data_IF_551048680912
#
_entry.id   IF_551048680912
#
_cell.length_a   1.000
_cell.length_b   1.000
_cell.length_c   1.000
_cell.angle_alpha   90.00
_cell.angle_beta   90.00
_cell.angle_gamma   90.00
#
_symmetry.space_group_name_H-M   'P 1'
#
loop_
_entity.id
_entity.type
_entity.pdbx_description
1 polymer ?
#
# COMPACT_ATOMS: atom_id res chain seq x y z
N UNK A 1 -6.53 -68.88 -39.70
CA UNK A 1 -6.09 -67.79 -38.66
C UNK A 1 -5.80 -68.55 -37.35
N UNK A 2 -4.61 -68.81 -37.02
CA UNK A 2 -3.58 -69.31 -36.21
C UNK A 2 -3.95 -68.95 -34.68
N UNK A 3 -4.43 -70.26 -34.06
CA UNK A 3 -4.89 -69.97 -32.66
C UNK A 3 -3.73 -69.60 -31.86
N UNK A 4 -2.36 -69.65 -32.50
CA UNK A 4 -1.20 -69.73 -31.44
C UNK A 4 -1.08 -68.13 -31.40
N UNK A 5 -1.24 -67.26 -32.88
CA UNK A 5 -1.46 -65.81 -33.21
C UNK A 5 -1.93 -64.94 -32.31
N UNK A 6 -3.54 -65.61 -32.17
CA UNK A 6 -4.45 -64.82 -31.35
C UNK A 6 -4.08 -65.09 -29.72
N UNK A 7 -3.57 -65.74 -29.48
CA UNK A 7 -2.60 -65.94 -27.88
C UNK A 7 -1.89 -65.31 -27.93
N UNK A 8 -0.62 -65.13 -28.37
CA UNK A 8 0.35 -63.42 -28.35
C UNK A 8 -0.25 -62.01 -28.73
N UNK A 9 -1.10 -62.08 -29.40
CA UNK A 9 -1.49 -60.56 -29.67
C UNK A 9 -2.40 -60.55 -27.96
N UNK A 10 -3.32 -61.39 -27.49
CA UNK A 10 -4.14 -61.05 -26.39
C UNK A 10 -3.30 -61.05 -25.27
N UNK A 11 -2.20 -61.69 -25.06
CA UNK A 11 -1.06 -61.37 -23.88
C UNK A 11 -0.41 -60.13 -23.75
N UNK A 12 -0.34 -59.47 -25.61
CA UNK A 12 0.40 -58.42 -25.11
C UNK A 12 -0.57 -56.91 -24.99
N UNK A 13 -1.80 -57.58 -25.42
CA UNK A 13 -2.80 -56.26 -24.71
C UNK A 13 -3.24 -56.45 -23.66
N UNK A 14 -3.05 -57.45 -22.82
CA UNK A 14 -2.92 -56.95 -20.92
C UNK A 14 -2.29 -56.51 -20.43
N UNK A 15 -1.22 -56.81 -20.50
CA UNK A 15 0.17 -56.11 -20.57
C UNK A 15 -0.01 -54.80 -20.55
N UNK A 16 -0.44 -54.23 -21.53
CA UNK A 16 -0.18 -52.86 -22.11
C UNK A 16 -1.32 -51.88 -21.08
N UNK A 17 -2.29 -52.91 -21.27
CA UNK A 17 -3.86 -52.39 -20.10
C UNK A 17 -3.07 -52.34 -18.40
N UNK A 18 -2.57 -53.01 -17.88
CA UNK A 18 -1.74 -52.91 -16.53
C UNK A 18 -0.79 -51.96 -16.00
N UNK A 19 0.07 -51.95 -17.51
CA UNK A 19 1.08 -50.66 -17.51
C UNK A 19 0.58 -49.39 -17.01
N UNK A 20 -0.40 -48.81 -18.14
CA UNK A 20 -1.26 -47.43 -18.03
C UNK A 20 -1.66 -47.38 -16.82
N UNK A 21 -2.11 -48.41 -16.08
CA UNK A 21 -3.18 -47.90 -14.80
C UNK A 21 -2.12 -47.67 -13.53
N UNK A 22 -0.97 -47.78 -13.88
CA UNK A 22 0.26 -47.23 -12.75
C UNK A 22 0.39 -45.53 -12.72
N UNK A 23 0.01 -45.34 -13.65
CA UNK A 23 0.68 -43.86 -13.82
C UNK A 23 -0.55 -42.52 -13.81
N UNK A 24 -1.71 -43.28 -13.68
CA UNK A 24 -3.14 -42.51 -13.50
C UNK A 24 -3.65 -42.04 -12.58
N UNK A 25 -2.36 -42.07 -11.40
CA UNK A 25 -2.75 -41.16 -9.85
C UNK A 25 -1.74 -40.49 -9.38
N UNK A 26 -1.66 -39.44 -10.39
CA UNK A 26 -1.19 -38.59 -10.25
C UNK A 26 -2.09 -37.39 -9.63
N UNK A 27 -2.28 -37.06 -8.16
CA UNK A 27 -3.10 -36.32 -7.85
C UNK A 27 -2.78 -35.03 -7.83
N UNK A 28 -3.99 -34.58 -8.96
CA UNK A 28 -4.26 -33.18 -9.18
C UNK A 28 -5.36 -32.44 -8.66
N UNK A 29 -5.04 -32.18 -7.35
CA UNK A 29 -4.64 -31.31 -6.27
C UNK A 29 -4.97 -30.03 -6.99
N UNK A 30 -6.41 -29.15 -6.86
CA UNK A 30 -6.31 -27.58 -7.73
C UNK A 30 -4.89 -27.25 -6.94
N UNK A 31 -3.59 -26.47 -7.79
CA UNK A 31 -3.26 -25.71 -6.99
C UNK A 31 -3.83 -24.29 -6.69
N UNK A 32 -4.81 -25.12 -5.57
CA UNK A 32 -5.98 -23.59 -4.73
C UNK A 32 -5.05 -23.31 -3.12
N UNK A 33 -3.87 -23.09 -3.06
CA UNK A 33 -3.22 -22.63 -2.21
C UNK A 33 -2.11 -21.68 -2.18
N UNK A 34 -1.85 -21.38 -3.60
CA UNK A 34 -0.85 -20.27 -3.75
C UNK A 34 -1.46 -18.79 -4.51
N UNK A 35 -2.55 -18.64 -4.16
CA UNK A 35 -3.40 -17.44 -4.46
C UNK A 35 -3.60 -16.48 -3.31
N UNK A 36 -3.43 -17.10 -1.79
CA UNK A 36 -3.53 -17.04 -0.50
C UNK A 36 -2.35 -16.42 0.49
N UNK A 37 -0.92 -16.21 -0.66
CA UNK A 37 -0.07 -15.74 0.29
C UNK A 37 0.23 -14.14 -0.25
N UNK A 38 -0.25 -13.84 -1.43
CA UNK A 38 -0.42 -12.27 -1.69
C UNK A 38 -1.05 -11.52 -1.05
N UNK A 39 -1.25 -12.32 0.62
CA UNK A 39 -1.88 -10.86 1.45
C UNK A 39 -0.75 -11.58 2.52
N UNK A 40 0.45 -10.92 2.28
CA UNK A 40 1.38 -10.88 2.97
C UNK A 40 1.32 -9.62 3.50
N UNK A 41 1.18 -9.75 5.20
CA UNK A 41 0.82 -8.53 6.10
C UNK A 41 2.32 -8.31 5.83
N UNK A 42 2.98 -7.62 4.92
CA UNK A 42 3.53 -7.03 4.64
C UNK A 42 3.41 -5.48 5.22
N UNK A 43 4.46 -5.69 6.40
CA UNK A 43 4.11 -4.50 7.43
C UNK A 43 5.20 -3.54 6.03
N UNK A 44 5.40 -2.50 5.72
CA UNK A 44 6.66 -2.00 4.87
C UNK A 44 7.49 -1.56 5.92
N UNK A 45 8.50 -2.46 5.61
CA UNK A 45 9.82 -1.82 5.98
C UNK A 45 9.96 -0.36 6.16
N UNK A 46 10.60 0.33 6.63
CA UNK A 46 10.68 2.30 6.35
C UNK A 46 11.57 2.35 5.34
N UNK A 47 12.27 1.93 3.82
CA UNK A 47 12.42 1.69 3.43
C UNK A 47 11.84 1.28 1.53
N UNK A 48 10.78 1.12 1.36
CA UNK A 48 9.95 0.43 0.17
C UNK A 48 9.71 1.79 -0.28
N UNK A 49 10.09 2.25 -1.46
CA UNK A 49 9.48 2.86 -2.40
C UNK A 49 8.18 2.47 -2.98
N UNK A 50 6.95 3.37 -2.33
CA UNK A 50 5.66 3.01 -2.79
C UNK A 50 5.45 2.84 -4.56
N UNK A 51 5.31 1.61 -4.78
CA UNK A 51 5.35 1.46 -6.78
C UNK A 51 4.59 1.67 -6.89
N UNK A 52 3.23 2.70 -6.67
CA UNK A 52 2.42 3.30 -7.41
C UNK A 52 2.33 4.49 -7.28
N UNK A 53 3.35 5.46 -6.47
CA UNK A 53 3.73 6.41 -6.36
C UNK A 53 4.62 7.09 -7.32
N UNK A 54 5.89 6.04 -7.46
CA UNK A 54 7.02 5.69 -7.89
C UNK A 54 6.83 5.60 -10.00
N UNK A 55 5.51 4.55 -10.31
CA UNK A 55 4.98 4.57 -11.91
C UNK A 55 3.88 5.19 -12.02
N UNK A 56 4.33 6.50 -12.69
CA UNK A 56 4.14 7.68 -13.20
C UNK A 56 3.18 7.36 -14.40
N UNK A 57 3.67 6.39 -15.39
CA UNK A 57 2.83 5.71 -16.57
C UNK A 57 2.18 4.86 -16.44
N UNK A 58 2.12 4.20 -14.94
CA UNK A 58 1.09 3.25 -14.95
C UNK A 58 1.53 2.15 -15.95
N UNK A 59 2.83 1.24 -16.09
CA UNK A 59 3.15 0.62 -16.90
C UNK A 59 3.74 -1.02 -16.13
N UNK A 60 3.46 -0.69 -15.05
CA UNK A 60 3.88 -1.36 -13.50
C UNK A 60 5.36 -2.11 -13.42
N UNK A 61 6.20 -1.27 -14.16
CA UNK A 61 7.74 -1.17 -14.18
C UNK A 61 7.96 -0.05 -13.06
N UNK A 62 9.14 0.10 -13.37
CA UNK A 62 9.71 1.38 -12.77
C UNK A 62 10.93 1.52 -13.43
N UNK A 63 11.19 2.68 -14.42
CA UNK A 63 12.00 3.21 -14.47
C UNK A 63 13.18 3.83 -14.09
N UNK A 64 14.36 4.34 -14.46
CA UNK A 64 15.61 5.06 -13.74
C UNK A 64 14.94 6.30 -13.51
N UNK A 65 14.46 6.76 -14.59
CA UNK A 65 14.37 8.25 -14.40
C UNK A 65 13.07 8.57 -13.64
N UNK A 66 11.83 7.61 -13.65
CA UNK A 66 10.68 7.63 -12.16
C UNK A 66 11.32 7.32 -10.73
N UNK A 67 11.95 6.56 -10.90
CA UNK A 67 12.70 6.04 -9.40
C UNK A 67 13.82 7.42 -8.82
N UNK A 68 14.38 7.90 -9.82
CA UNK A 68 15.26 9.55 -9.37
C UNK A 68 14.35 10.45 -9.65
N UNK A 69 13.26 10.65 -10.00
CA UNK A 69 11.86 11.25 -9.70
C UNK A 69 11.37 11.51 -8.42
N UNK A 70 10.94 10.65 -7.71
CA UNK A 70 10.45 9.95 -6.81
C UNK A 70 12.04 10.25 -5.91
N UNK A 71 12.95 10.08 -6.08
CA UNK A 71 13.78 10.20 -4.78
C UNK A 71 14.09 11.70 -4.55
N UNK A 72 14.15 12.35 -5.39
CA UNK A 72 14.32 13.97 -5.90
C UNK A 72 13.61 14.39 -4.62
N UNK A 73 11.70 14.37 -5.33
CA UNK A 73 10.67 14.65 -4.99
C UNK A 73 11.04 14.64 -3.46
N UNK A 74 10.92 12.98 -3.01
CA UNK A 74 11.21 12.89 -1.35
C UNK A 74 12.13 13.54 -0.61
N UNK A 75 13.52 13.56 -1.39
CA UNK A 75 14.43 14.44 -1.01
C UNK A 75 14.19 16.02 -0.59
N UNK A 76 13.62 16.54 -1.61
CA UNK A 76 12.85 18.28 -1.34
C UNK A 76 12.15 18.45 -0.62
N UNK A 77 11.15 17.33 -0.14
CA UNK A 77 10.05 17.47 1.13
C UNK A 77 10.58 16.76 2.06
N UNK A 78 11.86 16.25 2.34
CA UNK A 78 12.40 15.77 3.70
C UNK A 78 13.21 16.40 3.98
N UNK A 79 13.70 17.48 3.42
CA UNK A 79 15.19 18.48 3.54
C UNK A 79 14.61 19.39 3.99
N UNK A 80 13.94 19.62 5.93
CA UNK A 80 13.57 20.74 6.17
C UNK A 80 14.16 22.59 6.11
N UNK A 81 15.69 22.12 6.50
CA UNK A 81 16.75 23.19 6.69
C UNK A 81 17.19 23.36 5.45
N UNK A 82 16.79 22.42 3.90
CA UNK A 82 17.60 22.96 3.54
C UNK A 82 19.53 22.86 2.62
N UNK A 83 19.99 21.92 3.99
CA UNK A 83 21.12 21.56 3.98
C UNK A 83 21.90 20.98 3.10
N UNK A 84 20.79 19.80 2.26
CA UNK A 84 20.78 18.75 1.08
C UNK A 84 22.10 17.76 1.82
N UNK A 85 21.42 17.35 3.00
CA UNK A 85 21.61 16.43 4.01
C UNK A 85 20.22 15.85 4.42
N UNK A 86 20.09 14.71 4.46
CA UNK A 86 18.86 14.19 5.47
C UNK A 86 19.31 13.48 6.68
N UNK A 87 19.14 14.04 7.67
CA UNK A 87 18.85 13.16 9.42
C UNK A 87 18.29 12.35 9.32
N UNK A 88 18.68 11.79 10.47
CA UNK A 88 17.25 10.49 10.91
C UNK A 88 15.84 11.04 11.13
N UNK A 89 15.95 12.19 11.75
CA UNK A 89 14.93 13.05 12.53
C UNK A 89 14.13 13.89 11.12
N UNK A 90 14.76 14.34 10.26
CA UNK A 90 13.67 14.83 9.24
C UNK A 90 13.12 13.60 8.22
N UNK A 91 13.71 12.70 8.13
CA UNK A 91 13.26 11.05 7.79
C UNK A 91 11.69 10.82 8.27
N UNK A 92 11.82 11.00 9.88
CA UNK A 92 11.08 10.46 10.78
C UNK A 92 9.70 11.43 10.63
N UNK A 93 10.52 12.98 10.62
CA UNK A 93 9.54 13.97 10.50
C UNK A 93 8.62 14.29 9.44
N UNK A 94 9.35 13.55 7.60
CA UNK A 94 8.54 13.79 6.77
C UNK A 94 7.48 12.79 6.53
N UNK A 95 7.98 11.54 7.24
CA UNK A 95 6.44 10.02 7.53
C UNK A 95 5.21 10.55 8.31
N UNK A 96 5.84 11.34 9.38
CA UNK A 96 4.83 12.25 10.49
C UNK A 96 3.70 12.92 9.30
N UNK A 97 4.53 14.38 8.74
CA UNK A 97 3.71 15.28 8.36
C UNK A 97 2.59 14.60 7.02
N UNK A 98 3.72 13.49 6.36
CA UNK A 98 3.02 12.85 5.08
C UNK A 98 1.10 12.07 5.73
N UNK A 99 1.76 11.46 7.42
CA UNK A 99 0.08 10.86 7.58
C UNK A 99 -0.44 12.11 8.72
N UNK A 100 -0.18 13.27 8.81
CA UNK A 100 -0.79 14.39 8.97
C UNK A 100 -1.64 15.67 7.67
N UNK A 101 -0.71 15.12 6.70
CA UNK A 101 -1.49 15.77 5.39
C UNK A 101 -2.54 14.90 4.62
N UNK A 102 -2.28 13.44 5.09
CA UNK A 102 -3.22 12.22 4.53
C UNK A 102 -4.71 12.50 5.71
N UNK A 103 -4.80 12.93 6.89
CA UNK A 103 -5.37 13.08 7.78
C UNK A 103 -6.42 14.32 7.45
N UNK A 104 -5.40 15.44 6.84
CA UNK A 104 -5.63 16.25 6.69
C UNK A 104 -6.80 16.72 5.67
N UNK A 105 -6.33 16.23 4.56
CA UNK A 105 -6.78 16.18 3.54
C UNK A 105 -8.43 14.87 3.45
N UNK A 106 -8.67 14.31 4.75
CA UNK A 106 -9.29 12.89 4.93
C UNK A 106 -10.76 14.20 5.88
N UNK A 107 -9.99 15.41 6.61
CA UNK A 107 -11.22 16.06 7.15
C UNK A 107 -11.25 17.34 6.13
N UNK A 108 -10.78 17.92 5.41
CA UNK A 108 -11.15 18.64 4.24
C UNK A 108 -11.93 17.99 2.84
N UNK A 109 -12.93 18.31 3.04
CA UNK A 109 -14.07 17.68 2.37
C UNK A 109 -14.42 18.32 1.25
N UNK A 110 -14.07 19.44 1.16
CA UNK A 110 -14.80 20.18 0.25
C UNK A 110 -13.15 21.32 -0.83
N UNK A 111 -12.14 20.61 -0.05
CA UNK A 111 -10.73 20.87 -0.78
C UNK A 111 -10.27 21.83 -0.66
N UNK A 112 -10.77 22.49 0.28
CA UNK A 112 -10.66 24.52 -0.49
C UNK A 112 -9.24 24.59 0.31
N UNK A 113 -8.88 23.53 1.02
CA UNK A 113 -7.46 23.93 1.67
C UNK A 113 -6.95 24.45 3.15
N UNK A 114 -8.75 24.17 3.73
CA UNK A 114 -8.94 24.57 5.09
C UNK A 114 -9.53 23.26 6.02
N UNK A 115 -10.14 23.98 7.05
CA UNK A 115 -10.62 22.47 8.06
C UNK A 115 -11.31 23.64 8.98
N UNK A 116 -12.78 23.43 8.52
CA UNK A 116 -14.25 24.74 9.09
C UNK A 116 -14.86 23.81 10.07
N UNK A 117 -15.30 24.78 11.45
CA UNK A 117 -16.30 24.49 12.01
C UNK A 117 -17.01 23.52 11.64
N UNK A 118 -17.77 23.43 10.25
CA UNK A 118 -18.48 22.62 9.75
C UNK A 118 -18.01 20.91 9.69
N UNK A 119 -17.01 20.95 8.83
CA UNK A 119 -16.18 19.97 8.58
C UNK A 119 -15.49 19.11 9.68
N UNK A 120 -15.07 19.63 10.72
CA UNK A 120 -14.22 19.50 12.03
C UNK A 120 -15.88 19.47 13.10
N UNK A 121 -16.72 18.93 13.12
CA UNK A 121 -18.01 18.71 13.73
C UNK A 121 -18.16 17.50 14.15
N UNK A 122 -17.66 16.96 15.47
CA UNK A 122 -18.03 15.80 16.06
C UNK A 122 -18.91 16.04 16.98
N UNK A 123 -19.69 14.61 16.80
CA UNK A 123 -21.32 14.51 17.19
C UNK A 123 -21.37 14.29 18.73
N UNK A 124 -22.05 14.95 19.47
CA UNK A 124 -22.14 14.69 21.10
C UNK A 124 -21.36 15.41 22.07
N UNK A 125 -20.93 14.79 23.41
CA UNK A 125 -19.84 15.12 24.16
C UNK A 125 -18.51 15.72 23.25
N UNK A 126 -17.26 15.47 22.44
CA UNK A 126 -16.97 15.72 22.01
C UNK A 126 -16.94 16.78 21.33
N UNK A 127 -17.92 17.89 21.33
CA UNK A 127 -18.55 18.95 20.52
C UNK A 127 -17.57 20.18 21.37
N UNK A 128 -18.01 20.47 22.76
CA UNK A 128 -16.95 20.93 23.40
C UNK A 128 -15.61 20.89 23.53
N UNK A 129 -15.10 20.26 23.59
CA UNK A 129 -13.81 19.45 23.66
C UNK A 129 -13.26 20.06 22.03
N UNK A 130 -14.00 19.46 21.24
CA UNK A 130 -13.44 19.97 19.87
C UNK A 130 -13.38 21.43 19.17
N UNK A 131 -14.25 22.41 19.71
CA UNK A 131 -14.35 23.62 19.69
C UNK A 131 -13.00 23.91 20.32
N UNK A 132 -12.46 23.70 21.72
CA UNK A 132 -11.52 23.97 22.24
C UNK A 132 -10.26 23.73 21.45
N UNK A 133 -10.26 22.60 21.43
CA UNK A 133 -8.68 21.75 20.66
C UNK A 133 -8.97 22.76 19.38
N UNK A 134 -10.07 22.86 18.59
CA UNK A 134 -10.37 24.12 17.27
C UNK A 134 -9.46 25.52 17.42
N UNK A 135 -9.81 25.79 18.25
CA UNK A 135 -9.06 27.47 18.33
C UNK A 135 -8.32 27.48 19.48
N UNK A 136 -7.35 26.18 19.67
CA UNK A 136 -6.53 26.18 20.35
C UNK A 136 -4.85 25.73 18.62
N UNK A 137 -5.59 25.75 17.86
CA UNK A 137 -4.80 25.04 16.83
C UNK A 137 -4.89 26.37 15.94
N UNK A 138 -6.24 27.08 15.52
CA UNK A 138 -6.45 28.17 14.67
C UNK A 138 -5.60 29.17 15.52
N UNK A 139 -4.49 29.98 15.30
CA UNK A 139 -3.46 30.35 15.75
C UNK A 139 -3.80 31.73 15.38
N UNK A 140 -4.04 32.25 13.99
CA UNK A 140 -4.36 33.87 13.23
C UNK A 140 -5.92 33.94 13.52
N UNK A 141 -6.94 33.25 14.51
CA UNK A 141 -8.21 33.67 14.87
C UNK A 141 -9.03 33.57 13.21
N UNK A 142 -8.60 32.78 12.39
CA UNK A 142 -9.38 33.32 11.30
C UNK A 142 -10.78 32.28 11.22
N UNK A 143 -10.88 31.57 11.50
CA UNK A 143 -12.09 30.63 12.32
C UNK A 143 -11.57 29.52 11.35
N UNK A 144 -10.77 29.21 10.76
CA UNK A 144 -10.41 28.03 10.08
C UNK A 144 -9.65 27.33 10.46
N UNK A 145 -8.61 26.15 10.04
CA UNK A 145 -7.77 25.67 10.18
C UNK A 145 -6.66 25.42 8.79
N UNK A 146 -5.67 26.24 9.03
CA UNK A 146 -4.77 25.58 7.51
C UNK A 146 -4.15 24.85 7.70
N UNK A 147 -3.31 24.11 6.55
CA UNK A 147 -2.41 22.80 6.82
C UNK A 147 -1.23 22.84 7.39
N UNK A 148 -0.81 24.37 7.26
CA UNK A 148 0.53 24.69 8.34
C UNK A 148 0.33 24.51 9.61
N UNK A 149 -0.98 24.80 10.34
CA UNK A 149 -1.03 25.28 11.53
C UNK A 149 -1.48 23.55 12.01
N UNK A 150 -2.18 22.88 11.11
CA UNK A 150 -2.92 21.61 11.26
C UNK A 150 -1.24 20.64 11.63
N UNK A 151 -0.02 20.87 11.03
CA UNK A 151 1.11 20.23 10.61
C UNK A 151 1.43 20.68 12.24
N UNK A 152 1.74 22.11 12.37
CA UNK A 152 2.73 22.52 13.60
C UNK A 152 1.69 21.84 15.17
N UNK A 153 0.43 21.75 15.11
CA UNK A 153 0.16 20.95 16.59
C UNK A 153 0.24 19.92 16.42
N UNK A 154 -0.10 19.27 15.53
CA UNK A 154 0.86 17.62 15.36
C UNK A 154 1.88 17.19 15.83
N UNK A 155 3.03 18.32 15.68
CA UNK A 155 4.48 18.06 15.09
C UNK A 155 4.60 18.34 16.65
N UNK A 156 4.14 19.39 17.57
CA UNK A 156 4.48 19.62 19.02
C UNK A 156 4.18 18.33 20.08
N UNK A 157 4.15 17.46 19.26
CA UNK A 157 2.84 16.25 20.40
C UNK A 157 3.65 14.80 20.53
#
# INVERSE_FOLDING_TARGET
MNRKLFIIVFTLFITLAFTVSAFARWDHRPIKRMQKVIKTNMHPKKGVVYFQEADVDDDKQLSKQELTDYHNNFFDEADIDKNEYLTEQEIIDFHKIKKIKEKFAFMDTDKDGFISEEEHNPRGFRRRFAQFIFAYIDTDEDGSINEEEFIAYKMQK
#
